data_IF_213853962025
#
_entry.id   IF_213853962025
#
_cell.length_a   1.000
_cell.length_b   1.000
_cell.length_c   1.000
_cell.angle_alpha   90.00
_cell.angle_beta   90.00
_cell.angle_gamma   90.00
#
_symmetry.space_group_name_H-M   'P 1'
#
loop_
_entity.id
_entity.type
_entity.pdbx_description
1 polymer ?
#
# COMPACT_ATOMS: atom_id res chain seq x y z
N UNK A 1 -13.53 12.15 5.21
CA UNK A 1 -12.65 11.27 6.00
C UNK A 1 -13.43 10.78 6.79
N UNK A 2 -13.48 9.56 7.71
CA UNK A 2 -13.29 8.88 8.44
C UNK A 2 -12.60 8.78 9.59
N UNK A 3 -13.10 9.68 10.84
CA UNK A 3 -11.98 10.35 11.89
C UNK A 3 -11.68 8.82 12.66
N UNK A 4 -12.01 7.85 12.82
CA UNK A 4 -11.52 6.85 13.42
C UNK A 4 -10.70 6.35 12.91
N UNK A 5 -10.32 6.22 11.20
CA UNK A 5 -9.24 6.02 10.47
C UNK A 5 -8.58 6.98 10.24
N UNK A 6 -8.50 7.87 10.11
CA UNK A 6 -7.46 9.32 9.90
C UNK A 6 -6.48 9.87 11.09
N UNK A 7 -5.31 9.50 10.65
CA UNK A 7 -4.24 10.47 11.54
C UNK A 7 -4.01 11.69 10.99
N UNK A 8 -3.13 12.35 12.32
CA UNK A 8 -3.20 14.23 12.39
C UNK A 8 -2.38 14.46 10.96
N UNK A 9 -1.37 13.80 10.56
CA UNK A 9 -0.81 14.27 9.84
C UNK A 9 -1.53 14.02 8.47
N UNK A 10 -2.38 13.39 7.71
CA UNK A 10 -3.18 13.16 6.38
C UNK A 10 -4.32 14.13 6.74
N UNK A 11 -4.50 14.04 7.80
CA UNK A 11 -6.02 15.38 8.50
C UNK A 11 -5.47 16.33 7.87
N UNK A 12 -4.01 17.21 8.18
CA UNK A 12 -3.79 18.31 8.06
C UNK A 12 -3.67 18.77 6.38
N UNK A 13 -3.36 17.56 5.96
CA UNK A 13 -3.05 17.95 4.32
C UNK A 13 -4.72 17.78 3.66
N UNK A 14 -5.78 17.50 4.24
CA UNK A 14 -6.94 17.26 3.66
C UNK A 14 -7.72 18.44 4.35
N UNK A 15 -6.80 19.75 4.96
CA UNK A 15 -8.02 20.13 6.28
C UNK A 15 -8.52 21.16 4.61
N UNK A 16 -9.85 22.17 4.79
CA UNK A 16 -10.02 23.40 4.14
C UNK A 16 -9.15 24.11 4.45
N UNK A 17 -8.21 24.80 5.59
CA UNK A 17 -7.62 25.78 5.97
C UNK A 17 -5.89 24.88 4.43
N UNK A 18 -6.13 24.04 4.70
CA UNK A 18 -4.96 23.81 3.67
C UNK A 18 -4.91 23.65 2.55
N UNK A 19 -6.29 23.52 2.17
CA UNK A 19 -7.12 23.20 0.60
C UNK A 19 -6.33 25.24 0.18
N UNK A 20 -6.79 25.78 0.77
CA UNK A 20 -7.11 27.61 0.48
C UNK A 20 -6.20 27.83 0.56
N UNK A 21 -5.04 27.45 1.70
CA UNK A 21 -3.45 27.88 1.58
C UNK A 21 -2.77 27.67 0.60
N UNK A 22 -2.67 25.75 0.00
CA UNK A 22 -2.32 25.81 -1.17
C UNK A 22 -2.77 26.68 -2.58
N UNK A 23 -3.92 27.08 -2.61
CA UNK A 23 -4.46 28.24 -3.63
C UNK A 23 -4.31 29.36 -3.39
N UNK A 24 -3.56 29.92 -2.60
CA UNK A 24 -2.93 30.87 -2.29
C UNK A 24 -1.72 31.26 -2.71
N UNK A 25 -1.13 29.93 -2.42
CA UNK A 25 0.24 30.22 -2.81
C UNK A 25 0.68 30.08 -4.06
N UNK A 26 -0.26 29.21 -4.92
CA UNK A 26 -0.06 29.28 -6.30
C UNK A 26 -0.54 30.27 -6.77
N UNK A 27 -1.48 30.86 -6.68
CA UNK A 27 -2.10 32.83 -6.67
C UNK A 27 -0.99 33.44 -6.71
N UNK A 28 -0.22 33.44 -5.73
CA UNK A 28 0.87 34.32 -5.28
C UNK A 28 2.56 33.53 -5.96
N UNK A 29 2.59 32.82 -6.38
CA UNK A 29 3.80 32.29 -6.97
C UNK A 29 3.35 32.45 -8.86
N UNK A 30 2.43 33.11 -8.82
CA UNK A 30 1.54 33.18 -10.66
C UNK A 30 2.28 34.81 -10.64
N UNK A 31 1.89 35.36 -9.86
CA UNK A 31 2.19 36.76 -9.54
C UNK A 31 3.37 37.60 -9.46
N UNK A 32 3.96 36.65 -8.62
CA UNK A 32 5.92 36.22 -8.93
C UNK A 32 6.53 35.74 -10.36
N UNK A 33 5.68 34.98 -10.82
CA UNK A 33 6.02 34.60 -12.12
C UNK A 33 5.79 36.14 -13.42
N UNK A 34 4.44 36.50 -13.29
CA UNK A 34 4.82 37.61 -14.26
C UNK A 34 5.13 38.93 -13.51
N UNK A 35 5.71 39.18 -12.54
CA UNK A 35 6.83 40.18 -12.09
C UNK A 35 8.51 39.31 -12.41
N UNK A 36 8.52 38.48 -12.84
CA UNK A 36 9.98 37.56 -13.27
C UNK A 36 10.06 38.32 -14.56
N UNK A 37 8.50 38.11 -15.26
CA UNK A 37 8.59 38.45 -16.59
C UNK A 37 8.39 40.03 -17.15
N UNK A 38 8.61 40.91 -16.14
CA UNK A 38 8.12 42.56 -15.85
C UNK A 38 6.71 43.00 -16.50
N UNK A 39 5.67 42.10 -16.35
CA UNK A 39 4.49 42.26 -17.01
C UNK A 39 3.37 43.19 -15.39
N UNK A 40 3.97 42.33 -13.79
CA UNK A 40 3.49 43.01 -12.94
C UNK A 40 4.54 43.44 -11.99
N UNK A 41 4.40 44.98 -11.54
CA UNK A 41 5.40 45.43 -10.88
C UNK A 41 6.17 44.31 -9.59
N UNK A 42 6.85 44.46 -9.53
CA UNK A 42 7.55 43.37 -8.37
C UNK A 42 6.92 43.96 -6.91
N UNK A 43 6.79 45.39 -6.73
CA UNK A 43 6.57 45.73 -5.68
C UNK A 43 4.78 45.98 -5.02
N UNK A 44 4.34 45.53 -6.58
CA UNK A 44 3.12 44.57 -5.73
C UNK A 44 2.53 43.59 -5.57
N UNK A 45 3.88 42.68 -5.68
CA UNK A 45 3.93 41.05 -5.60
C UNK A 45 4.25 40.91 -4.24
N UNK A 46 5.24 41.70 -4.16
CA UNK A 46 5.80 42.17 -2.83
C UNK A 46 4.72 42.85 -1.71
N UNK A 47 3.78 42.92 -1.89
CA UNK A 47 2.46 43.60 -0.86
C UNK A 47 1.97 42.32 -1.05
N UNK A 48 1.24 41.63 -2.04
CA UNK A 48 0.47 40.56 -2.40
C UNK A 48 1.10 39.63 -1.71
N UNK A 49 2.30 39.01 -1.32
CA UNK A 49 2.91 38.25 -0.78
C UNK A 49 3.56 38.16 0.87
N UNK A 50 2.97 39.65 1.25
CA UNK A 50 3.31 40.06 2.83
C UNK A 50 2.19 39.92 3.48
N UNK A 51 0.45 40.07 2.39
CA UNK A 51 -0.35 40.97 2.73
C UNK A 51 -2.04 39.78 2.32
N UNK A 52 -1.61 39.15 1.52
CA UNK A 52 -2.44 38.33 1.21
C UNK A 52 -3.26 37.48 2.29
N UNK A 53 -4.48 37.15 2.56
CA UNK A 53 -4.63 35.71 3.24
C UNK A 53 -6.24 36.07 2.67
N UNK A 54 -6.72 34.57 3.53
CA UNK A 54 -7.80 34.15 3.80
C UNK A 54 -8.99 33.83 4.88
N UNK A 55 -9.79 34.39 4.68
CA UNK A 55 -10.63 33.39 5.86
C UNK A 55 -12.09 32.66 5.57
N UNK A 56 -12.06 31.03 6.25
CA UNK A 56 -12.42 30.31 5.26
C UNK A 56 -14.47 30.79 5.29
N UNK A 57 -14.92 31.24 6.76
CA UNK A 57 -16.34 31.17 6.76
C UNK A 57 -16.63 32.49 6.04
N UNK A 58 -15.65 33.44 5.51
CA UNK A 58 -16.03 34.58 4.34
C UNK A 58 -15.86 34.17 3.60
N UNK A 59 -14.90 33.18 3.02
CA UNK A 59 -15.12 32.28 1.71
C UNK A 59 -16.09 31.28 1.23
N UNK A 60 -17.08 30.50 2.53
CA UNK A 60 -18.15 30.07 2.58
C UNK A 60 -19.30 30.96 2.41
N UNK A 61 -19.28 32.46 2.84
CA UNK A 61 -20.18 33.33 2.94
C UNK A 61 -20.67 33.85 1.41
N UNK A 62 -19.20 33.91 0.70
CA UNK A 62 -19.44 34.82 -0.72
C UNK A 62 -19.92 33.20 -1.58
N UNK A 63 -19.04 32.06 -0.92
CA UNK A 63 -19.88 31.35 -2.31
C UNK A 63 -21.27 31.16 -2.17
N UNK A 64 -22.20 31.40 -1.23
CA UNK A 64 -23.52 31.04 -1.20
C UNK A 64 -23.94 31.91 -2.54
N UNK A 65 -23.29 33.25 -2.54
CA UNK A 65 -23.71 33.86 -3.34
C UNK A 65 -23.72 33.89 -5.11
N UNK A 66 -21.96 33.53 -4.94
CA UNK A 66 -21.20 32.81 -6.16
C UNK A 66 -21.91 32.32 -6.81
N UNK A 67 -21.90 30.78 -6.27
CA UNK A 67 -22.12 29.52 -6.26
C UNK A 67 -20.76 28.95 -7.34
N UNK A 68 -20.14 29.94 -7.05
CA UNK A 68 -18.33 29.24 -7.28
C UNK A 68 -17.49 29.39 -6.36
N UNK A 69 -16.39 28.05 -6.13
CA UNK A 69 -15.61 28.54 -4.87
C UNK A 69 -14.55 29.04 -5.15
N UNK A 70 -13.85 28.92 -6.46
CA UNK A 70 -12.20 29.95 -6.72
C UNK A 70 -13.08 31.35 -6.97
N UNK A 71 -14.38 31.74 -7.19
CA UNK A 71 -14.51 33.03 -7.58
C UNK A 71 -14.72 33.96 -5.85
N UNK A 72 -15.24 32.66 -5.28
CA UNK A 72 -15.19 32.47 -3.82
C UNK A 72 -14.32 33.10 -3.21
N UNK A 73 -13.22 32.21 -3.34
CA UNK A 73 -11.80 32.48 -2.70
C UNK A 73 -11.11 33.78 -3.02
N UNK A 74 -10.92 33.99 -4.18
CA UNK A 74 -9.97 35.15 -4.79
C UNK A 74 -10.78 37.21 -4.29
N UNK A 75 -12.26 36.40 -4.39
CA UNK A 75 -13.26 37.93 -3.24
C UNK A 75 -12.45 37.67 -2.29
N UNK A 76 -12.46 36.84 -1.30
CA UNK A 76 -12.27 36.66 0.29
C UNK A 76 -10.78 37.16 0.31
N UNK A 77 -9.45 36.62 -0.78
CA UNK A 77 -8.03 37.30 -0.83
C UNK A 77 -8.42 38.70 -0.95
N UNK A 78 -9.08 38.92 -1.83
CA UNK A 78 -8.89 40.67 -2.46
C UNK A 78 -9.01 41.65 -1.48
N UNK A 79 -9.86 41.11 -0.12
CA UNK A 79 -10.77 41.83 0.73
C UNK A 79 -9.61 42.04 1.78
N UNK A 80 -8.58 41.17 2.12
CA UNK A 80 -7.13 41.63 2.77
C UNK A 80 -6.34 42.46 2.29
N UNK A 81 -6.28 42.99 0.83
CA UNK A 81 -5.61 44.03 -0.46
C UNK A 81 -6.25 45.22 -0.61
N UNK A 82 -4.59 45.67 -0.77
CA UNK A 82 -4.72 46.66 -1.17
C UNK A 82 -5.54 47.15 -3.00
N UNK A 83 -4.47 48.44 -3.55
CA UNK A 83 -4.90 47.87 -5.04
C UNK A 83 -4.46 47.28 -6.25
N UNK A 84 -3.25 46.63 -5.46
CA UNK A 84 -2.28 45.15 -5.81
C UNK A 84 -3.45 44.13 -5.76
N UNK A 85 -4.27 44.02 -5.52
CA UNK A 85 -5.38 42.83 -5.67
C UNK A 85 -5.82 42.56 -7.00
N UNK A 86 -5.89 43.57 -7.97
CA UNK A 86 -6.15 43.71 -9.58
C UNK A 86 -5.36 42.02 -9.99
N UNK A 87 -4.21 42.27 -9.86
CA UNK A 87 -3.10 41.11 -9.72
C UNK A 87 -3.62 39.52 -9.52
N UNK A 88 -4.52 39.53 -8.37
CA UNK A 88 -4.84 38.21 -7.54
C UNK A 88 -5.55 37.41 -8.87
N UNK A 89 -5.27 36.44 -9.80
CA UNK A 89 -5.75 35.37 -10.47
C UNK A 89 -5.79 35.79 -11.99
N UNK A 90 -4.48 36.76 -11.68
CA UNK A 90 -4.48 37.40 -13.62
C UNK A 90 -3.84 36.40 -14.53
N UNK A 91 -4.61 36.70 -15.94
CA UNK A 91 -4.39 35.25 -16.53
C UNK A 91 -4.92 33.95 -16.25
N UNK A 92 -5.03 33.78 -15.14
CA UNK A 92 -5.32 32.38 -15.24
C UNK A 92 -6.93 32.03 -14.92
N UNK A 93 -6.81 30.71 -15.00
CA UNK A 93 -8.56 29.93 -14.84
C UNK A 93 -8.44 29.39 -13.82
N UNK A 94 -9.61 29.44 -13.80
CA UNK A 94 -10.41 28.50 -12.06
C UNK A 94 -9.44 27.38 -11.68
N UNK A 95 -9.30 26.37 -12.72
CA UNK A 95 -8.19 24.77 -12.46
C UNK A 95 -6.58 24.72 -12.73
N UNK A 96 -6.63 25.78 -13.21
CA UNK A 96 -5.09 26.28 -13.51
C UNK A 96 -5.09 26.36 -11.38
N UNK A 97 -5.65 27.16 -10.96
CA UNK A 97 -5.08 26.66 -9.24
C UNK A 97 -5.67 25.37 -8.81
N UNK A 98 -6.70 24.87 -8.95
CA UNK A 98 -7.62 23.86 -8.20
C UNK A 98 -6.73 22.75 -8.84
N UNK A 99 -6.28 22.43 -9.76
CA UNK A 99 -5.05 21.84 -10.25
C UNK A 99 -3.93 21.37 -9.99
N UNK A 100 -3.07 22.40 -10.10
CA UNK A 100 -2.02 22.68 -9.27
C UNK A 100 -1.88 22.79 -7.77
N UNK A 101 -2.69 23.04 -7.22
CA UNK A 101 -3.10 23.17 -5.55
C UNK A 101 -2.85 21.56 -5.44
N UNK A 102 -4.14 20.51 -6.29
CA UNK A 102 -4.23 19.50 -5.59
C UNK A 102 -3.01 18.55 -6.00
N UNK A 103 -2.06 18.58 -7.16
CA UNK A 103 -1.25 18.21 -7.12
C UNK A 103 0.66 18.68 -6.16
N UNK A 104 -0.10 19.13 -5.18
CA UNK A 104 1.21 19.75 -4.05
C UNK A 104 0.34 19.46 -3.44
N UNK A 105 -1.21 19.29 -3.01
CA UNK A 105 -1.45 18.67 -1.87
C UNK A 105 -1.39 17.17 -1.57
N UNK A 106 -1.59 16.49 -3.31
CA UNK A 106 -0.88 14.95 -3.54
C UNK A 106 0.51 14.82 -3.14
N UNK A 107 1.17 15.76 -3.87
CA UNK A 107 2.88 15.77 -3.11
C UNK A 107 3.16 15.66 -1.43
N UNK A 108 2.00 16.20 -0.65
CA UNK A 108 2.50 16.41 0.57
C UNK A 108 1.62 15.03 1.28
N UNK A 109 0.90 14.82 0.98
CA UNK A 109 0.24 12.99 0.68
C UNK A 109 1.33 11.84 0.89
N UNK A 110 1.79 12.21 -0.49
CA UNK A 110 2.75 11.43 -0.89
C UNK A 110 4.17 11.33 -0.37
N UNK A 111 4.36 12.67 0.04
CA UNK A 111 5.99 12.48 1.05
C UNK A 111 5.13 11.25 2.09
N UNK A 112 4.22 11.98 2.83
CA UNK A 112 3.73 10.98 4.49
C UNK A 112 3.87 9.59 3.74
N UNK A 113 3.19 8.75 2.51
CA UNK A 113 2.91 7.66 2.15
C UNK A 113 4.23 7.20 2.07
N UNK A 114 5.38 7.59 1.16
CA UNK A 114 6.63 7.26 0.89
C UNK A 114 7.42 6.53 1.98
N UNK A 115 7.46 7.60 2.88
CA UNK A 115 7.84 7.47 4.41
C UNK A 115 7.21 5.98 5.03
N UNK A 116 5.76 5.93 5.14
CA UNK A 116 5.08 4.88 5.64
C UNK A 116 5.30 3.18 4.77
N UNK A 117 5.17 3.26 3.57
CA UNK A 117 6.16 2.26 2.90
C UNK A 117 7.29 1.89 3.22
N UNK A 118 8.30 2.43 3.32
CA UNK A 118 9.51 2.34 3.69
C UNK A 118 9.46 1.51 5.74
N UNK A 119 8.98 2.70 5.88
CA UNK A 119 8.41 2.02 7.18
C UNK A 119 8.07 0.65 7.30
N UNK A 120 7.17 0.14 6.43
CA UNK A 120 6.63 -0.92 6.46
C UNK A 120 7.27 -1.80 6.01
N UNK A 121 8.16 -1.52 4.77
CA UNK A 121 9.18 -2.29 4.14
C UNK A 121 10.25 -2.55 5.18
N UNK A 122 10.57 -2.29 6.05
CA UNK A 122 11.80 -2.07 7.11
C UNK A 122 11.53 -3.05 8.06
N UNK A 123 10.28 -2.71 8.61
CA UNK A 123 9.54 -3.84 9.51
C UNK A 123 9.06 -5.00 8.76
N UNK A 124 9.15 -5.39 8.08
CA UNK A 124 9.12 -7.01 7.30
C UNK A 124 10.15 -7.48 7.14
N UNK A 125 11.25 -6.64 7.13
CA UNK A 125 12.35 -6.72 6.30
C UNK A 125 13.32 -7.62 7.81
N UNK A 126 13.48 -6.81 9.18
CA UNK A 126 13.34 -7.01 10.30
C UNK A 126 12.83 -8.14 10.57
N UNK A 127 11.45 -8.33 10.99
CA UNK A 127 10.56 -9.41 11.19
C UNK A 127 11.46 -11.06 10.16
N UNK A 128 11.44 -10.41 9.12
CA UNK A 128 11.72 -11.66 8.20
C UNK A 128 13.14 -12.42 8.67
N UNK A 129 14.51 -11.83 8.86
CA UNK A 129 15.42 -12.06 9.55
C UNK A 129 15.54 -12.47 10.63
N UNK A 130 14.54 -11.85 11.35
CA UNK A 130 14.08 -12.51 13.28
C UNK A 130 13.88 -14.21 12.79
N UNK A 131 12.93 -14.21 12.09
CA UNK A 131 12.46 -15.79 11.98
C UNK A 131 13.04 -16.60 10.39
N UNK A 132 14.16 -15.56 10.31
CA UNK A 132 15.08 -16.52 8.88
C UNK A 132 14.62 -18.17 8.91
N UNK A 133 15.03 -19.00 9.92
CA UNK A 133 14.96 -20.41 10.07
C UNK A 133 13.77 -20.46 11.18
N UNK A 134 13.04 -19.97 11.79
CA UNK A 134 12.00 -20.64 11.99
C UNK A 134 10.90 -21.57 11.18
N UNK A 135 11.30 -22.61 11.54
CA UNK A 135 10.51 -23.81 10.05
C UNK A 135 9.31 -23.77 10.45
N UNK A 136 8.19 -23.73 10.01
CA UNK A 136 6.74 -23.85 9.37
C UNK A 136 6.57 -24.85 8.61
N UNK A 137 4.72 -24.97 8.51
CA UNK A 137 4.52 -25.67 6.90
C UNK A 137 4.11 -24.73 6.31
N UNK A 138 4.56 -25.08 5.45
CA UNK A 138 4.43 -24.48 3.81
C UNK A 138 2.41 -25.79 3.36
N UNK A 139 1.72 -24.76 2.81
CA UNK A 139 0.58 -24.77 2.59
C UNK A 139 -0.21 -24.07 1.49
N UNK A 140 -0.48 -25.17 0.64
CA UNK A 140 -1.51 -25.42 -0.58
C UNK A 140 -2.54 -25.53 -0.68
N UNK A 141 -3.33 -24.74 -1.03
CA UNK A 141 -4.95 -25.27 -0.85
C UNK A 141 -5.96 -25.29 0.83
N UNK A 142 -4.59 -24.78 1.68
CA UNK A 142 -5.05 -25.09 2.88
C UNK A 142 -4.29 -26.18 3.71
N UNK A 143 -3.73 -27.35 2.75
CA UNK A 143 -3.27 -28.49 3.26
C UNK A 143 -2.00 -28.40 3.71
N UNK A 144 -1.10 -29.06 4.16
CA UNK A 144 -0.06 -29.43 4.59
C UNK A 144 1.19 -29.63 2.98
N UNK A 145 1.81 -29.34 2.98
CA UNK A 145 2.79 -29.65 1.51
C UNK A 145 4.10 -29.83 2.38
N UNK A 146 5.25 -28.93 1.67
CA UNK A 146 6.36 -29.12 2.43
C UNK A 146 6.88 -28.09 3.57
N UNK A 147 7.71 -28.15 4.47
CA UNK A 147 8.15 -27.54 5.51
C UNK A 147 9.01 -26.23 4.45
N UNK A 148 8.56 -25.24 5.21
CA UNK A 148 8.99 -23.80 4.84
C UNK A 148 10.07 -22.94 5.84
N UNK A 149 10.18 -21.46 6.59
CA UNK A 149 10.59 -20.62 7.19
C UNK A 149 9.39 -20.01 7.38
N UNK A 150 8.89 -19.33 8.45
CA UNK A 150 8.17 -17.82 9.09
C UNK A 150 8.87 -16.83 8.03
N UNK A 151 10.35 -17.14 8.32
CA UNK A 151 11.18 -15.74 7.74
C UNK A 151 10.61 -15.19 6.10
N UNK A 152 11.17 -16.92 5.31
CA UNK A 152 10.64 -17.00 4.07
C UNK A 152 8.98 -16.46 3.62
N UNK A 153 8.09 -16.92 4.54
CA UNK A 153 6.78 -16.31 4.09
C UNK A 153 6.94 -14.63 4.26
N UNK A 154 7.68 -13.98 4.99
CA UNK A 154 7.49 -12.57 5.34
C UNK A 154 8.43 -12.04 4.33
N UNK A 155 9.32 -12.93 3.92
CA UNK A 155 10.18 -12.17 2.80
C UNK A 155 9.26 -12.56 1.23
N UNK A 156 8.40 -12.94 1.20
CA UNK A 156 7.52 -13.04 -0.11
C UNK A 156 6.95 -11.79 0.51
N UNK A 157 6.24 -11.04 1.72
CA UNK A 157 5.66 -10.21 1.69
C UNK A 157 6.89 -8.86 1.26
N UNK A 158 8.37 -8.90 1.96
CA UNK A 158 9.07 -8.20 1.97
C UNK A 158 9.17 -7.62 0.19
N UNK A 159 9.06 -8.60 -0.81
CA UNK A 159 9.66 -8.40 -2.04
C UNK A 159 8.80 -7.51 -2.67
N UNK A 160 7.18 -8.30 -2.30
CA UNK A 160 5.87 -7.64 -2.73
C UNK A 160 5.94 -5.88 -2.87
N UNK A 161 6.54 -5.59 -1.38
CA UNK A 161 6.34 -4.18 -0.81
C UNK A 161 7.56 -3.73 -2.00
N UNK A 162 8.92 -4.28 -1.64
CA UNK A 162 9.51 -3.48 -2.81
C UNK A 162 8.86 -3.24 -4.40
N UNK A 163 8.34 -4.10 -5.00
CA UNK A 163 7.42 -3.51 -6.44
C UNK A 163 6.43 -2.76 -5.94
N UNK A 164 5.69 -2.67 -4.60
CA UNK A 164 4.61 -1.76 -4.38
C UNK A 164 5.17 -0.17 -4.48
N UNK A 165 6.41 -0.40 -3.77
CA UNK A 165 7.21 1.22 -3.49
C UNK A 165 7.49 1.64 -5.12
N UNK A 166 7.90 0.69 -6.26
CA UNK A 166 8.62 0.89 -6.96
C UNK A 166 7.33 1.63 -7.91
N UNK A 167 6.13 0.95 -7.90
CA UNK A 167 4.75 1.44 -8.83
C UNK A 167 4.69 2.90 -8.02
N UNK A 168 4.24 2.75 -6.56
CA UNK A 168 3.82 4.23 -6.26
C UNK A 168 4.91 5.50 -6.51
N UNK A 169 6.50 5.55 -6.70
CA UNK A 169 6.98 5.97 -7.51
C UNK A 169 6.64 6.86 -8.51
N UNK A 170 6.29 5.85 -9.39
CA UNK A 170 5.79 6.00 -10.95
C UNK A 170 4.60 6.79 -11.09
N UNK A 171 3.67 6.35 -10.43
CA UNK A 171 2.38 6.98 -10.17
C UNK A 171 2.18 8.02 -9.60
N UNK A 172 3.34 8.51 -8.44
CA UNK A 172 3.20 9.53 -7.67
C UNK A 172 3.83 10.66 -8.38
N UNK A 173 4.88 10.19 -8.98
CA UNK A 173 5.58 11.09 -10.03
C UNK A 173 4.57 11.69 -11.48
N UNK A 174 3.38 11.10 -11.49
CA UNK A 174 2.22 11.37 -12.40
C UNK A 174 1.13 12.63 -12.08
N UNK A 175 1.19 12.28 -10.55
CA UNK A 175 -0.09 13.48 -10.12
C UNK A 175 0.90 14.42 -9.02
N UNK A 176 1.37 14.38 -9.23
CA UNK A 176 2.77 15.55 -8.29
C UNK A 176 2.72 16.57 -9.55
N UNK A 177 2.25 17.01 -9.67
CA UNK A 177 1.77 17.92 -11.25
C UNK A 177 1.28 19.03 -11.08
N UNK A 178 1.42 19.75 -12.19
CA UNK A 178 0.68 21.28 -12.00
C UNK A 178 0.25 21.41 -13.34
N UNK A 179 -0.76 22.34 -13.67
CA UNK A 179 -1.27 22.96 -15.04
C UNK A 179 -1.66 24.28 -14.55
N UNK A 180 -0.98 25.30 -15.63
CA UNK A 180 -1.46 26.96 -15.91
C UNK A 180 -0.99 27.30 -17.18
N UNK A 181 -2.02 26.92 -17.93
CA UNK A 181 -2.21 27.09 -19.21
C UNK A 181 -3.15 27.50 -19.72
N UNK A 182 -3.89 27.96 -18.93
CA UNK A 182 -5.42 28.88 -18.85
C UNK A 182 -7.17 28.10 -19.58
N UNK A 183 -7.78 28.50 -20.24
CA UNK A 183 -8.55 28.62 -20.46
C UNK A 183 -9.36 27.06 -21.18
N UNK A 184 -8.70 26.70 -21.91
CA UNK A 184 -8.31 25.36 -22.59
C UNK A 184 -6.65 25.03 -23.05
N UNK A 185 -6.20 24.89 -22.23
CA UNK A 185 -4.56 24.53 -22.19
C UNK A 185 -3.42 25.12 -23.84
N UNK A 186 -3.99 26.23 -24.32
CA UNK A 186 -3.51 26.89 -25.04
C UNK A 186 -2.24 28.19 -24.79
N UNK A 187 -2.25 28.25 -23.51
CA UNK A 187 -1.40 29.54 -23.43
C UNK A 187 -1.68 31.05 -23.80
N UNK A 188 -3.41 30.71 -24.22
CA UNK A 188 -3.22 32.25 -25.21
C UNK A 188 -3.48 33.21 -24.24
N UNK A 189 -3.49 33.33 -23.07
CA UNK A 189 -3.84 34.62 -21.59
C UNK A 189 -2.46 34.72 -21.22
N UNK A 190 -1.87 33.56 -20.55
CA UNK A 190 -0.51 32.80 -19.55
C UNK A 190 0.54 32.61 -20.41
N UNK A 191 1.45 32.64 -20.03
CA UNK A 191 2.89 32.31 -21.28
C UNK A 191 3.25 30.96 -20.12
N UNK A 192 3.48 30.05 -21.22
CA UNK A 192 4.82 28.51 -20.29
C UNK A 192 5.29 28.72 -18.90
N UNK A 193 6.33 30.00 -19.26
CA UNK A 193 7.21 30.13 -18.05
C UNK A 193 6.00 30.23 -16.51
N UNK A 194 5.32 30.75 -16.53
CA UNK A 194 4.48 30.80 -15.46
C UNK A 194 4.22 29.91 -14.62
N UNK A 195 3.88 28.60 -15.55
CA UNK A 195 3.08 27.20 -15.27
C UNK A 195 4.97 26.84 -14.86
N UNK A 196 5.78 26.96 -15.88
CA UNK A 196 7.53 26.59 -14.90
C UNK A 196 8.14 26.76 -13.62
N UNK A 197 7.82 28.00 -13.66
CA UNK A 197 7.83 28.89 -12.25
C UNK A 197 7.00 28.33 -10.92
N UNK A 198 5.59 28.50 -10.96
CA UNK A 198 4.94 27.75 -10.03
C UNK A 198 5.38 26.42 -9.75
N UNK A 199 5.32 25.56 -10.69
CA UNK A 199 5.57 24.06 -10.49
C UNK A 199 7.14 23.65 -9.77
N UNK A 200 7.88 24.41 -10.63
CA UNK A 200 8.92 24.58 -9.67
C UNK A 200 9.58 24.76 -8.27
N UNK A 201 8.47 25.71 -7.99
CA UNK A 201 8.43 26.69 -6.63
C UNK A 201 7.98 25.56 -5.77
N UNK A 202 7.03 24.81 -6.31
CA UNK A 202 5.99 23.63 -5.51
C UNK A 202 6.62 22.60 -5.33
N UNK A 203 7.83 22.28 -6.15
CA UNK A 203 8.42 20.79 -6.44
C UNK A 203 7.33 19.92 -7.00
N UNK A 204 6.61 20.39 -8.07
CA UNK A 204 6.01 19.71 -8.71
C UNK A 204 6.40 19.56 -10.05
N UNK A 205 5.99 18.56 -11.34
CA UNK A 205 5.98 18.73 -12.40
C UNK A 205 5.44 19.54 -13.65
N UNK A 206 5.27 20.58 -14.52
CA UNK A 206 4.85 20.53 -15.41
C UNK A 206 3.79 19.95 -16.03
N UNK A 207 2.35 19.87 -16.44
CA UNK A 207 1.96 19.06 -17.48
C UNK A 207 2.30 18.94 -18.83
N UNK A 208 3.16 17.80 -19.27
CA UNK A 208 3.65 18.33 -21.35
C UNK A 208 2.73 19.17 -21.71
N UNK A 209 1.21 18.56 -21.98
CA UNK A 209 0.17 18.94 -22.53
C UNK A 209 -0.65 18.95 -21.53
N UNK A 210 -1.78 19.90 -21.31
CA UNK A 210 -3.35 20.01 -20.65
C UNK A 210 -3.82 20.78 -21.76
N UNK A 211 -5.62 20.48 -21.11
CA UNK A 211 -6.69 20.71 -21.44
C UNK A 211 -7.03 21.90 -20.50
N UNK A 212 -8.11 22.25 -20.71
CA UNK A 212 -8.56 23.22 -19.17
C UNK A 212 -7.97 22.27 -17.65
N UNK A 213 -7.66 21.07 -17.94
CA UNK A 213 -7.56 20.22 -16.51
C UNK A 213 -6.53 19.37 -16.43
N UNK A 214 -5.70 18.81 -15.54
CA UNK A 214 -4.89 17.52 -15.92
C UNK A 214 -5.70 16.44 -16.49
N UNK A 215 -5.04 15.61 -17.08
CA UNK A 215 -5.42 14.34 -17.64
C UNK A 215 -5.45 13.88 -17.11
N UNK A 216 -7.15 13.23 -16.28
CA UNK A 216 -7.27 12.22 -15.23
C UNK A 216 -6.83 10.59 -15.91
N UNK A 217 -6.31 10.25 -16.33
CA UNK A 217 -5.95 8.74 -16.15
C UNK A 217 -4.47 9.13 -15.41
N UNK A 218 -3.76 10.26 -15.32
CA UNK A 218 -2.92 9.99 -14.03
C UNK A 218 -3.31 9.40 -12.81
N UNK A 219 -4.41 10.27 -12.64
CA UNK A 219 -5.36 9.91 -10.84
C UNK A 219 -5.66 8.54 -11.14
N UNK A 220 -6.28 8.00 -12.03
CA UNK A 220 -6.69 6.52 -12.15
C UNK A 220 -5.63 5.64 -11.91
N UNK A 221 -4.13 5.99 -12.20
CA UNK A 221 -3.14 4.72 -12.49
C UNK A 221 -2.91 5.53 -10.73
N UNK A 222 -2.52 5.97 -10.20
CA UNK A 222 -2.39 6.34 -8.62
C UNK A 222 -3.68 6.13 -7.90
N UNK A 223 -4.68 5.92 -8.29
CA UNK A 223 -5.65 5.50 -7.27
C UNK A 223 -5.81 3.46 -7.71
N UNK A 224 -5.43 3.19 -8.87
CA UNK A 224 -5.33 1.64 -9.02
C UNK A 224 -3.92 1.20 -8.02
N UNK A 225 -2.78 2.26 -8.00
CA UNK A 225 -1.91 1.70 -6.86
C UNK A 225 -1.80 1.74 -6.08
N UNK A 226 -2.42 3.07 -5.23
CA UNK A 226 -3.20 2.44 -4.00
C UNK A 226 -3.92 1.23 -3.54
N UNK A 227 -4.94 1.46 -4.61
CA UNK A 227 -5.65 -0.24 -4.25
C UNK A 227 -4.91 -1.40 -4.26
N UNK A 228 -3.97 -1.67 -5.22
CA UNK A 228 -2.91 -2.26 -5.01
C UNK A 228 -2.14 -2.34 -3.80
N UNK A 229 -1.34 -1.34 -3.92
CA UNK A 229 -0.80 -2.00 -2.24
C UNK A 229 -1.79 -2.07 -0.91
N UNK A 230 -3.28 -1.24 -0.96
CA UNK A 230 -4.33 -2.01 0.11
C UNK A 230 -4.12 -3.53 0.50
N UNK A 231 -4.78 -4.05 -1.38
CA UNK A 231 -5.10 -5.66 -1.56
C UNK A 231 -3.94 -6.35 -1.27
N UNK A 232 -2.42 -5.85 -1.09
CA UNK A 232 -1.33 -6.30 -0.27
C UNK A 232 -1.51 -6.74 0.95
N UNK A 233 -1.28 -5.63 1.50
CA UNK A 233 -2.23 -5.35 2.98
C UNK A 233 -3.08 -6.44 3.13
N UNK A 234 -4.16 -6.52 2.51
CA UNK A 234 -5.45 -7.29 3.01
C UNK A 234 -4.59 -9.27 2.11
N UNK A 235 -3.99 -9.30 1.44
CA UNK A 235 -2.97 -10.68 1.23
C UNK A 235 -2.06 -10.61 2.92
N UNK A 236 -1.47 -10.18 3.46
CA UNK A 236 -0.99 -10.53 4.63
C UNK A 236 -1.57 -10.34 5.69
N UNK A 237 -2.91 -9.66 5.78
CA UNK A 237 -3.97 -9.68 6.65
C UNK A 237 -4.45 -11.24 6.86
N UNK A 238 -4.72 -11.88 5.99
CA UNK A 238 -5.86 -12.50 5.75
C UNK A 238 -4.83 -14.35 6.09
N UNK A 239 -3.50 -13.79 5.82
CA UNK A 239 -2.35 -14.99 6.63
C UNK A 239 -2.36 -15.03 7.48
N UNK A 240 -1.82 -13.39 7.94
CA UNK A 240 -2.24 -13.58 9.89
C UNK A 240 -3.57 -13.96 10.24
N UNK A 241 -4.57 -13.69 9.75
CA UNK A 241 -5.99 -14.27 10.05
C UNK A 241 -5.97 -16.07 10.08
N UNK A 242 -5.60 -16.38 9.42
CA UNK A 242 -4.97 -17.70 8.93
C UNK A 242 -4.05 -18.34 10.02
N UNK A 243 -3.16 -17.62 10.12
CA UNK A 243 -2.19 -18.50 11.30
C UNK A 243 -2.89 -18.31 12.77
N UNK A 244 -3.55 -17.75 13.06
CA UNK A 244 -4.28 -17.27 14.19
C UNK A 244 -5.33 -18.01 14.29
N UNK A 245 -5.96 -19.00 13.71
CA UNK A 245 -6.88 -19.73 14.03
C UNK A 245 -6.82 -20.92 15.50
N UNK A 246 -7.74 -21.32 15.73
CA UNK A 246 -7.69 -22.23 17.33
C UNK A 246 -6.53 -23.41 16.78
N UNK A 247 -7.17 -23.95 15.22
CA UNK A 247 -6.37 -25.25 15.11
C UNK A 247 -5.02 -25.02 14.84
N UNK A 248 -4.53 -23.84 14.70
CA UNK A 248 -3.07 -23.22 13.88
C UNK A 248 -2.52 -23.23 15.02
N UNK A 249 -2.71 -21.96 15.02
CA UNK A 249 -1.88 -20.70 16.33
C UNK A 249 -0.68 -20.69 16.32
N UNK A 250 -0.20 -20.65 14.91
CA UNK A 250 1.21 -20.17 14.72
C UNK A 250 1.70 -18.76 14.95
N UNK A 251 0.81 -17.78 14.52
CA UNK A 251 1.04 -16.25 15.30
C UNK A 251 -0.06 -15.83 15.91
N UNK A 252 -0.15 -14.56 16.57
CA UNK A 252 -1.02 -13.95 17.16
C UNK A 252 -0.96 -12.32 17.39
N UNK A 253 -1.85 -11.57 16.66
CA UNK A 253 -1.91 -10.36 17.09
C UNK A 253 -1.17 -10.03 18.73
N UNK A 254 -0.64 -8.79 19.10
CA UNK A 254 -0.19 -8.42 20.12
C UNK A 254 -1.38 -8.21 20.70
N UNK A 255 -1.72 -8.96 22.02
CA UNK A 255 -2.40 -8.56 22.90
C UNK A 255 -2.18 -7.73 24.26
N UNK A 256 -2.39 -6.45 24.54
CA UNK A 256 -2.24 -6.09 25.47
C UNK A 256 -2.68 -6.01 27.07
N UNK A 257 -1.91 -5.86 27.78
CA UNK A 257 -2.26 -5.94 29.17
C UNK A 257 -3.39 -5.08 29.23
N UNK A 258 -4.62 -5.70 29.63
CA UNK A 258 -6.30 -4.85 29.79
C UNK A 258 -7.09 -4.80 28.52
N UNK A 259 -6.62 -5.49 27.05
CA UNK A 259 -7.49 -5.59 26.38
C UNK A 259 -8.18 -6.24 26.35
N UNK A 260 -9.91 -6.27 26.10
CA UNK A 260 -10.52 -7.41 26.08
C UNK A 260 -11.20 -8.23 24.59
N UNK A 261 -10.83 -9.26 24.64
CA UNK A 261 -11.14 -9.58 23.24
C UNK A 261 -12.28 -10.26 22.80
N UNK A 262 -13.22 -10.55 23.81
CA UNK A 262 -14.87 -10.40 23.76
C UNK A 262 -15.69 -10.12 25.46
N UNK A 263 -16.46 -9.52 24.87
CA UNK A 263 -17.52 -9.48 26.06
C UNK A 263 -17.62 -10.20 26.94
N UNK A 264 -18.08 -11.67 26.15
CA UNK A 264 -18.61 -12.31 26.86
C UNK A 264 -17.38 -13.96 26.83
N UNK A 265 -16.36 -13.74 26.24
CA UNK A 265 -15.16 -14.79 26.28
C UNK A 265 -14.45 -14.45 26.64
N UNK A 266 -13.53 -14.51 28.13
CA UNK A 266 -12.57 -13.68 28.20
C UNK A 266 -11.03 -14.93 28.12
N UNK A 267 -11.31 -15.95 27.49
CA UNK A 267 -10.49 -16.31 26.79
C UNK A 267 -10.07 -16.19 25.03
N UNK A 268 -10.90 -15.10 24.87
CA UNK A 268 -10.80 -15.19 23.02
C UNK A 268 -9.92 -14.68 22.81
N UNK A 269 -9.07 -13.88 21.59
CA UNK A 269 -7.98 -13.90 21.36
C UNK A 269 -7.69 -13.43 19.52
N UNK A 270 -7.90 -12.40 19.11
CA UNK A 270 -8.74 -11.73 18.03
C UNK A 270 -7.82 -11.50 16.45
N UNK A 271 -7.62 -11.83 15.58
CA UNK A 271 -6.85 -10.90 14.73
C UNK A 271 -7.87 -9.26 13.90
N UNK A 272 -8.15 -8.80 14.96
CA UNK A 272 -9.24 -7.57 14.78
C UNK A 272 -8.27 -6.44 13.76
N UNK A 273 -7.05 -6.39 14.23
CA UNK A 273 -6.20 -5.75 13.46
C UNK A 273 -6.27 -5.89 12.05
N UNK A 274 -5.78 -7.24 11.71
CA UNK A 274 -6.19 -7.88 10.19
C UNK A 274 -7.54 -7.87 9.28
N UNK A 275 -8.23 -8.10 10.49
CA UNK A 275 -9.92 -8.00 9.80
C UNK A 275 -10.12 -6.54 9.01
N UNK A 276 -9.75 -5.48 9.92
CA UNK A 276 -10.35 -4.30 9.89
C UNK A 276 -8.99 -3.73 8.51
N UNK A 277 -7.91 -4.54 7.87
CA UNK A 277 -7.26 -4.08 7.12
C UNK A 277 -8.00 -4.11 6.10
N UNK A 278 -8.29 -5.87 6.20
CA UNK A 278 -9.05 -6.80 5.16
C UNK A 278 -10.76 -5.66 4.79
N UNK A 279 -11.09 -5.16 5.71
CA UNK A 279 -12.71 -4.20 5.69
C UNK A 279 -12.14 -2.78 4.59
N UNK A 280 -11.02 -2.25 5.10
CA UNK A 280 -10.32 -0.78 4.44
C UNK A 280 -10.00 -1.07 2.83
N UNK A 281 -9.38 -2.19 2.58
CA UNK A 281 -8.94 -2.51 0.94
C UNK A 281 -10.09 -3.09 0.39
N UNK A 282 -10.98 -3.57 0.74
CA UNK A 282 -12.28 -3.54 -0.20
C UNK A 282 -13.25 -2.03 -0.52
N UNK A 283 -13.13 -0.98 0.72
CA UNK A 283 -13.49 0.49 0.48
C UNK A 283 -12.74 1.38 -0.86
N UNK A 284 -11.32 0.99 -0.54
CA UNK A 284 -9.78 1.74 -1.25
C UNK A 284 -10.49 1.12 -2.94
N UNK A 285 -10.52 -0.38 -3.08
CA UNK A 285 -10.50 -0.96 -4.46
C UNK A 285 -11.80 -0.23 -5.35
N UNK A 286 -13.17 0.13 -3.98
CA UNK A 286 -14.01 0.79 -4.86
C UNK A 286 -14.30 2.06 -5.63
N UNK A 287 -12.95 3.05 -4.45
CA UNK A 287 -12.90 4.37 -4.91
C UNK A 287 -12.05 4.40 -6.32
N UNK A 288 -11.20 2.72 -6.62
CA UNK A 288 -10.35 2.76 -8.02
C UNK A 288 -11.52 2.98 -9.33
N UNK A 289 -12.62 2.09 -9.20
CA UNK A 289 -13.84 2.06 -10.48
C UNK A 289 -14.04 3.98 -10.14
N UNK A 290 -14.55 4.40 -9.27
CA UNK A 290 -14.94 5.58 -9.98
C UNK A 290 -13.62 6.59 -10.16
N UNK A 291 -12.23 6.42 -10.09
CA UNK A 291 -11.39 6.89 -10.64
C UNK A 291 -11.32 6.50 -12.26
N UNK A 292 -11.49 5.54 -12.31
CA UNK A 292 -11.41 5.52 -14.35
C UNK A 292 -12.56 5.80 -14.72
N UNK A 293 -13.89 5.82 -14.28
CA UNK A 293 -14.92 6.37 -14.36
C UNK A 293 -14.38 7.60 -15.19
N UNK A 294 -14.02 8.51 -14.45
CA UNK A 294 -13.11 10.13 -14.47
C UNK A 294 -12.27 10.18 -15.37
N UNK A 295 -12.18 9.30 -16.17
CA UNK A 295 -10.94 9.13 -17.36
C UNK A 295 -11.61 10.49 -18.08
N UNK A 296 -13.24 9.67 -18.95
CA UNK A 296 -13.98 9.83 -19.86
C UNK A 296 -14.31 11.47 -19.71
N UNK A 297 -13.44 12.29 -19.96
CA UNK A 297 -14.10 13.72 -20.15
C UNK A 297 -14.34 14.22 -21.19
N UNK A 298 -15.37 15.30 -21.43
CA UNK A 298 -15.84 16.04 -22.43
C UNK A 298 -14.84 16.96 -22.83
N UNK A 299 -14.42 17.03 -24.31
CA UNK A 299 -13.79 17.98 -24.88
C UNK A 299 -12.52 18.60 -23.83
N UNK A 300 -12.54 19.83 -23.57
CA UNK A 300 -11.30 20.39 -22.73
C UNK A 300 -11.72 20.04 -21.46
N UNK A 301 -13.59 19.86 -20.47
CA UNK A 301 -13.04 19.50 -19.83
C UNK A 301 -14.86 19.41 -19.38
N UNK A 302 -15.07 18.19 -18.50
CA UNK A 302 -16.46 18.60 -17.76
C UNK A 302 -15.97 18.51 -16.33
N UNK A 303 -16.99 19.14 -15.31
CA UNK A 303 -16.57 19.12 -13.77
C UNK A 303 -16.44 17.71 -13.37
N UNK A 304 -17.57 16.59 -14.06
CA UNK A 304 -17.76 15.60 -13.13
C UNK A 304 -16.91 15.13 -11.89
N UNK A 305 -15.88 14.76 -12.54
CA UNK A 305 -14.81 14.46 -11.65
C UNK A 305 -14.51 15.52 -10.19
N UNK A 306 -14.57 16.05 -9.84
CA UNK A 306 -14.33 17.27 -9.24
C UNK A 306 -14.96 16.79 -7.98
N UNK A 307 -16.53 16.43 -7.92
CA UNK A 307 -17.59 16.33 -7.10
C UNK A 307 -16.99 14.64 -6.30
N UNK A 308 -16.28 13.83 -7.18
CA UNK A 308 -16.31 12.10 -7.24
C UNK A 308 -14.53 12.82 -6.42
N UNK A 309 -13.51 13.24 -7.00
CA UNK A 309 -12.05 13.17 -6.35
C UNK A 309 -12.24 14.05 -5.22
N UNK A 310 -12.86 14.76 -4.56
CA UNK A 310 -13.06 15.24 -3.13
C UNK A 310 -13.46 14.14 -2.08
N UNK A 311 -13.87 13.25 -2.43
CA UNK A 311 -14.42 12.22 -1.89
C UNK A 311 -13.33 10.91 -1.91
N UNK A 312 -12.99 10.22 -2.97
CA UNK A 312 -11.68 9.52 -3.47
C UNK A 312 -10.26 10.13 -3.14
N UNK A 313 -10.19 10.91 -3.55
CA UNK A 313 -8.55 11.43 -2.88
C UNK A 313 -8.28 11.77 -1.68
N UNK A 314 -9.32 12.18 -0.83
CA UNK A 314 -8.82 12.63 0.64
C UNK A 314 -8.95 10.79 1.42
N UNK A 315 -10.13 10.40 1.28
CA UNK A 315 -10.34 8.92 1.81
C UNK A 315 -9.47 7.82 1.45
N UNK A 316 -9.04 7.60 -0.02
CA UNK A 316 -8.02 6.53 -0.36
C UNK A 316 -6.83 7.06 -0.01
N UNK A 317 -6.46 8.30 0.15
CA UNK A 317 -4.82 8.23 0.23
C UNK A 317 -4.83 8.35 2.57
N UNK A 318 -6.08 8.73 2.83
CA UNK A 318 -6.19 8.63 4.38
C UNK A 318 -6.05 7.20 5.27
N UNK A 319 -7.22 6.75 4.08
CA UNK A 319 -7.10 4.91 4.30
C UNK A 319 -5.46 4.04 4.20
N UNK A 320 -5.04 4.34 3.13
CA UNK A 320 -3.86 3.93 3.02
C UNK A 320 -2.86 4.02 4.03
N UNK A 321 -2.30 5.50 4.37
CA UNK A 321 -1.86 5.72 5.67
C UNK A 321 -1.90 5.21 6.96
N UNK A 322 -3.40 5.23 7.35
CA UNK A 322 -3.60 4.35 8.32
C UNK A 322 -3.40 2.70 8.39
N UNK A 323 -4.01 1.52 7.29
CA UNK A 323 -3.39 0.85 6.78
C UNK A 323 -2.08 0.46 7.29
N UNK A 324 -0.95 1.06 6.30
CA UNK A 324 0.19 1.30 6.56
C UNK A 324 0.74 1.20 7.97
N UNK A 325 0.38 2.38 8.91
CA UNK A 325 0.57 2.62 9.62
C UNK A 325 0.40 1.05 10.95
N UNK A 326 -1.03 1.04 10.87
CA UNK A 326 -1.66 -0.22 11.80
C UNK A 326 -1.14 -1.21 11.43
N UNK A 327 -0.83 -1.58 10.56
CA UNK A 327 -0.28 -3.07 9.62
C UNK A 327 0.97 -3.21 9.90
N UNK A 328 1.99 -2.28 9.95
CA UNK A 328 2.89 -2.28 10.39
C UNK A 328 3.12 -2.63 11.63
N UNK A 329 2.47 -2.04 12.63
CA UNK A 329 2.55 -1.94 14.09
C UNK A 329 2.07 -3.47 14.33
N UNK A 330 1.24 -4.14 13.51
CA UNK A 330 0.70 -5.49 13.79
C UNK A 330 1.74 -6.23 13.27
N UNK A 331 2.81 -6.30 12.47
CA UNK A 331 3.99 -7.18 12.25
C UNK A 331 5.05 -6.82 13.36
N UNK A 332 5.25 -6.21 13.05
CA UNK A 332 6.17 -5.53 14.66
C UNK A 332 6.07 -6.42 15.83
N UNK A 333 5.03 -5.94 16.23
CA UNK A 333 4.65 -6.86 17.72
C UNK A 333 4.07 -8.15 17.57
N UNK A 334 3.98 -8.55 16.41
CA UNK A 334 2.93 -9.96 16.18
C UNK A 334 3.75 -11.28 16.68
N UNK A 335 3.03 -11.79 17.38
CA UNK A 335 3.67 -12.85 18.59
C UNK A 335 3.75 -14.03 17.59
N UNK A 336 5.37 -14.40 17.97
CA UNK A 336 5.40 -15.84 16.08
C UNK A 336 5.49 -16.99 18.09
N UNK A 337 4.66 -18.06 17.66
CA UNK A 337 5.30 -19.46 18.34
C UNK A 337 6.16 -20.41 17.39
N UNK A 338 6.98 -20.21 17.43
CA UNK A 338 7.70 -21.62 16.85
C UNK A 338 7.90 -22.96 17.30
N UNK A 339 7.18 -23.13 18.82
CA UNK A 339 7.06 -24.08 18.93
C UNK A 339 5.41 -25.13 18.62
N UNK A 340 4.96 -24.02 17.80
CA UNK A 340 3.26 -24.12 17.78
C UNK A 340 3.38 -25.08 15.86
N UNK A 341 4.73 -23.87 15.12
CA UNK A 341 5.03 -24.25 13.82
C UNK A 341 5.43 -25.35 13.88
N UNK A 342 6.17 -25.91 14.68
CA UNK A 342 6.69 -27.10 14.71
C UNK A 342 6.22 -28.54 14.95
N UNK A 343 4.95 -28.38 16.18
CA UNK A 343 4.02 -29.32 16.28
C UNK A 343 3.26 -29.14 15.55
N UNK A 344 2.82 -28.68 15.08
CA UNK A 344 1.85 -28.68 13.12
C UNK A 344 2.15 -29.70 12.16
N UNK A 345 3.98 -29.19 11.74
CA UNK A 345 4.57 -30.11 10.56
C UNK A 345 4.60 -31.70 11.33
N UNK A 346 3.70 -32.38 12.29
CA UNK A 346 3.57 -33.68 12.78
C UNK A 346 2.06 -34.13 13.02
N UNK A 347 1.44 -32.67 12.86
CA UNK A 347 -0.06 -33.24 12.72
C UNK A 347 -0.80 -33.64 11.59
N UNK A 348 0.15 -34.15 10.58
CA UNK A 348 -0.20 -35.01 9.44
C UNK A 348 0.75 -36.76 9.39
N UNK A 349 0.93 -36.57 10.41
CA UNK A 349 1.99 -37.75 10.87
C UNK A 349 3.10 -38.47 9.44
N UNK A 350 4.11 -37.16 9.40
CA UNK A 350 5.30 -37.41 8.98
C UNK A 350 5.01 -37.67 6.97
N UNK A 351 3.55 -37.48 7.12
CA UNK A 351 3.16 -37.37 5.46
C UNK A 351 3.93 -36.35 4.33
N UNK A 352 4.12 -35.40 4.75
CA UNK A 352 5.00 -34.13 4.64
C UNK A 352 6.50 -34.60 3.87
N UNK A 353 7.13 -35.76 4.40
CA UNK A 353 8.01 -36.64 3.59
C UNK A 353 7.97 -37.35 2.43
N UNK A 354 6.63 -37.51 2.29
CA UNK A 354 5.98 -38.79 1.14
C UNK A 354 7.42 -38.73 0.02
N UNK A 355 6.95 -37.36 -0.62
CA UNK A 355 7.91 -36.89 -1.85
C UNK A 355 9.37 -37.12 -1.70
N UNK A 356 10.13 -37.23 -0.64
CA UNK A 356 11.13 -37.35 -0.54
C UNK A 356 11.65 -38.84 -0.24
N UNK A 357 10.68 -39.67 0.33
CA UNK A 357 10.91 -40.94 0.27
C UNK A 357 10.99 -41.70 -1.30
N UNK A 358 9.84 -41.14 -2.08
CA UNK A 358 9.68 -41.54 -3.59
C UNK A 358 10.72 -41.04 -4.38
N UNK A 359 11.26 -40.06 -4.28
CA UNK A 359 12.80 -39.28 -4.70
C UNK A 359 13.80 -40.49 -4.90
N UNK A 360 14.30 -40.37 -3.01
CA UNK A 360 15.29 -41.52 -2.69
C UNK A 360 15.16 -43.27 -3.71
N UNK A 361 13.99 -43.30 -3.78
CA UNK A 361 13.46 -44.91 -4.44
C UNK A 361 13.66 -44.42 -6.34
N UNK A 362 13.98 -43.58 -7.11
CA UNK A 362 14.07 -43.17 -7.80
C UNK A 362 15.75 -43.62 -8.29
N UNK A 363 16.13 -42.64 -7.40
CA UNK A 363 17.51 -42.21 -7.05
C UNK A 363 18.66 -43.44 -7.00
N UNK A 364 17.57 -44.95 -6.80
CA UNK A 364 18.07 -45.59 -6.84
C UNK A 364 17.38 -46.92 -7.34
N UNK A 365 17.36 -46.24 -8.32
CA UNK A 365 16.79 -47.18 -9.89
C UNK A 365 15.84 -47.27 -10.07
N UNK A 366 14.53 -47.13 -9.09
CA UNK A 366 13.11 -47.58 -9.16
C UNK A 366 12.55 -46.61 -10.34
N UNK A 367 11.51 -47.47 -11.05
CA UNK A 367 10.87 -46.51 -11.97
C UNK A 367 9.79 -45.67 -11.01
N UNK A 368 9.73 -44.14 -12.02
CA UNK A 368 8.62 -42.88 -11.35
C UNK A 368 7.08 -43.51 -10.89
N UNK A 369 6.42 -44.28 -11.29
CA UNK A 369 5.21 -45.38 -10.97
C UNK A 369 5.58 -46.39 -10.08
N UNK A 370 6.14 -46.96 -10.54
CA UNK A 370 6.80 -48.20 -9.21
C UNK A 370 7.14 -47.98 -7.57
N UNK A 371 7.55 -46.40 -7.98
CA UNK A 371 8.29 -45.79 -6.30
C UNK A 371 6.76 -44.60 -5.92
N UNK A 372 5.96 -44.50 -7.15
CA UNK A 372 4.70 -43.92 -6.33
C UNK A 372 3.75 -45.33 -6.14
N UNK A 373 2.85 -46.05 -6.85
CA UNK A 373 1.95 -47.09 -6.73
C UNK A 373 3.09 -47.59 -5.18
N UNK A 374 4.75 -47.67 -4.95
CA UNK A 374 5.05 -48.33 -3.96
C UNK A 374 4.75 -47.94 -2.56
N UNK A 375 4.83 -46.34 -2.25
CA UNK A 375 4.55 -45.56 -1.83
C UNK A 375 3.70 -45.02 -1.39
N UNK A 376 2.37 -44.24 -2.04
CA UNK A 376 1.34 -44.08 -1.78
C UNK A 376 0.20 -44.95 -0.98
N UNK A 377 -0.06 -46.68 -1.19
CA UNK A 377 -0.66 -47.24 -0.07
C UNK A 377 -0.64 -46.61 1.34
N UNK A 378 0.95 -46.53 1.70
CA UNK A 378 1.17 -46.22 3.02
C UNK A 378 0.98 -45.19 3.47
N UNK A 379 0.97 -44.21 2.48
CA UNK A 379 0.21 -42.60 2.90
C UNK A 379 -1.06 -42.67 3.21
N UNK A 380 -1.43 -43.70 2.36
CA UNK A 380 -3.26 -43.89 3.09
C UNK A 380 -3.44 -44.16 4.07
N UNK A 381 -2.40 -45.68 4.40
CA UNK A 381 -2.89 -46.13 5.39
C UNK A 381 -2.74 -45.05 7.01
N UNK A 382 -1.48 -44.50 6.10
CA UNK A 382 -1.31 -43.45 7.78
C UNK A 382 -2.02 -42.45 8.16
N UNK A 383 -2.79 -42.06 7.24
CA UNK A 383 -3.78 -41.37 7.20
C UNK A 383 -5.23 -41.64 7.64
N UNK A 384 -5.70 -42.93 7.19
CA UNK A 384 -7.06 -43.55 7.44
C UNK A 384 -7.06 -44.37 9.39
N UNK A 385 -5.75 -44.28 9.49
CA UNK A 385 -5.40 -45.24 10.92
C UNK A 385 -4.98 -44.10 11.98
N UNK A 386 -4.07 -42.78 11.35
CA UNK A 386 -3.71 -42.32 12.03
C UNK A 386 -2.31 -42.66 12.80
N UNK A 387 -1.86 -43.06 11.99
CA UNK A 387 -0.45 -43.84 12.13
C UNK A 387 1.29 -43.38 11.68
N UNK A 388 2.46 -42.92 12.02
CA UNK A 388 3.02 -42.46 12.21
C UNK A 388 3.54 -43.07 10.54
N UNK A 389 3.83 -42.13 9.70
CA UNK A 389 4.45 -42.56 7.75
C UNK A 389 5.46 -43.33 7.41
N UNK A 390 6.81 -42.69 8.87
CA UNK A 390 7.95 -43.13 9.03
C UNK A 390 8.06 -45.01 9.32
N UNK A 391 7.17 -45.57 10.83
CA UNK A 391 7.94 -47.12 10.80
C UNK A 391 6.62 -47.37 9.50
N UNK A 392 5.57 -47.16 9.09
CA UNK A 392 5.25 -47.75 7.89
C UNK A 392 6.13 -48.07 6.43
N UNK A 393 7.12 -46.72 6.61
CA UNK A 393 8.41 -46.97 5.35
C UNK A 393 9.55 -47.86 6.10
N UNK A 394 9.76 -47.99 7.04
CA UNK A 394 10.74 -49.39 7.49
C UNK A 394 10.30 -50.39 7.88
N UNK A 395 9.18 -50.74 7.44
CA UNK A 395 8.62 -52.11 8.13
C UNK A 395 8.00 -52.78 6.33
N UNK A 396 8.24 -51.93 5.22
CA UNK A 396 8.03 -52.38 3.86
C UNK A 396 9.65 -53.04 3.56
N UNK A 397 9.68 -54.30 3.06
CA UNK A 397 10.36 -55.02 2.56
C UNK A 397 10.81 -54.68 1.01
N UNK A 398 10.16 -54.20 0.65
CA UNK A 398 10.64 -53.69 -0.95
C UNK A 398 11.12 -52.43 -0.98
N UNK A 399 11.10 -51.34 -0.15
CA UNK A 399 11.73 -49.99 0.69
C UNK A 399 12.95 -50.51 0.96
N UNK A 400 12.87 -51.36 1.95
CA UNK A 400 14.31 -51.85 2.64
C UNK A 400 15.24 -52.45 2.04
N UNK A 401 15.01 -52.94 0.69
CA UNK A 401 15.49 -53.44 -0.11
C UNK A 401 16.20 -52.41 -1.43
N UNK A 402 15.88 -51.27 -0.65
CA UNK A 402 16.22 -50.12 -1.96
C UNK A 402 17.30 -48.63 -0.74
N UNK A 403 16.47 -48.76 0.17
CA UNK A 403 16.57 -47.51 1.24
C UNK A 403 16.81 -47.95 2.68
N UNK A 404 18.34 -47.59 3.24
CA UNK A 404 19.12 -47.98 4.32
C UNK A 404 17.85 -47.16 5.19
N UNK A 405 18.74 -47.21 6.82
CA UNK A 405 17.51 -46.66 7.81
C UNK A 405 18.10 -45.48 7.67
N UNK A 406 19.28 -44.62 7.48
CA UNK A 406 20.27 -43.75 7.13
C UNK A 406 19.41 -43.07 6.11
N UNK A 407 18.73 -43.51 4.73
CA UNK A 407 18.47 -42.59 3.78
C UNK A 407 16.93 -42.60 4.09
N UNK A 408 16.84 -43.31 4.69
CA UNK A 408 15.34 -42.79 5.45
C UNK A 408 14.93 -42.14 6.25
N UNK A 409 15.97 -42.07 7.27
CA UNK A 409 16.46 -40.85 8.46
C UNK A 409 16.54 -39.55 7.77
N UNK A 410 17.11 -39.28 6.47
CA UNK A 410 17.53 -38.37 5.59
C UNK A 410 15.91 -37.82 5.04
N UNK A 411 15.24 -38.93 4.49
CA UNK A 411 13.59 -38.49 3.89
C UNK A 411 13.45 -37.75 4.94
N UNK A 412 13.12 -37.88 5.99
CA UNK A 412 12.52 -37.37 6.94
C UNK A 412 12.83 -36.29 7.71
N UNK A 413 14.19 -35.39 7.20
CA UNK A 413 15.14 -34.25 8.19
C UNK A 413 14.29 -33.31 7.18
N UNK A 414 13.71 -32.45 8.16
CA UNK A 414 13.24 -31.46 7.39
C UNK A 414 14.33 -29.92 7.04
N UNK A 415 15.34 -30.51 7.54
CA UNK A 415 16.41 -29.10 7.36
C UNK A 415 16.82 -29.35 5.68
N UNK A 416 16.46 -30.28 5.10
CA UNK A 416 16.74 -30.80 3.50
C UNK A 416 15.99 -29.39 3.36
N UNK A 417 15.00 -29.08 3.33
CA UNK A 417 14.02 -28.02 2.95
C UNK A 417 14.53 -26.41 2.98
N UNK A 418 15.64 -26.68 4.43
CA UNK A 418 16.16 -24.94 4.51
C UNK A 418 17.39 -24.69 4.19
N UNK A 419 17.72 -25.77 3.23
CA UNK A 419 19.15 -25.23 2.61
C UNK A 419 19.55 -24.16 1.83
N UNK A 420 18.68 -23.92 0.81
CA UNK A 420 18.58 -22.90 0.49
C UNK A 420 18.26 -21.51 1.00
N UNK A 421 17.25 -21.07 1.85
CA UNK A 421 17.04 -20.04 2.53
C UNK A 421 17.95 -18.99 2.85
N UNK A 422 19.29 -19.27 2.69
CA UNK A 422 20.55 -18.23 3.23
C UNK A 422 20.59 -17.45 1.69
N UNK A 423 20.61 -18.31 0.52
CA UNK A 423 21.30 -18.09 -0.48
C UNK A 423 19.34 -16.77 -1.18
N UNK A 424 18.36 -17.45 -0.78
CA UNK A 424 17.58 -16.67 -1.41
C UNK A 424 17.19 -15.49 -0.30
N UNK A 425 17.44 -15.27 1.15
CA UNK A 425 17.75 -14.18 1.89
C UNK A 425 18.53 -12.92 0.89
N UNK A 426 19.40 -13.71 0.68
CA UNK A 426 20.85 -13.02 -0.33
C UNK A 426 20.67 -12.33 -1.59
N UNK A 427 19.50 -13.14 -2.28
CA UNK A 427 18.93 -12.17 -3.28
C UNK A 427 17.89 -11.31 -3.21
N UNK A 428 17.54 -10.82 -1.79
CA UNK A 428 16.17 -10.39 -1.77
C UNK A 428 17.31 -8.70 -0.75
N UNK A 429 18.39 -8.47 -0.55
CA UNK A 429 18.93 -7.74 -0.40
C UNK A 429 18.79 -7.85 1.68
N UNK A 430 18.32 -9.31 2.04
CA UNK A 430 18.37 -9.43 3.50
C UNK A 430 19.74 -10.23 3.66
N UNK A 431 20.25 -10.70 3.61
CA UNK A 431 21.67 -10.96 3.95
C UNK A 431 22.32 -10.72 4.87
N UNK A 432 23.06 -11.33 5.54
CA UNK A 432 23.65 -10.94 7.12
C UNK A 432 24.68 -10.32 6.90
#
# INVERSE_FOLDING_TARGET
MITRYTRPEMAEVWSEYNRYKCWLEVEILADEAWAALGEIPAEDVAKIRANATFDIDRILEIEKETRHDVVAFTRAVSESLGEERKWVHYGLTSTDVVDTAYGYQLKQANDILRKDLQNMLEIIGEKAKEHKKTVCMGRTHGVHAEPTTFGLKLATMYSEMKRNIERFEHAAKGVEAGKISGAVGTFANIPPFVEEYVCEKLGTRPQEISTQVLPRDLHAEYMATIALIATSIERFATEIRGLQKSETREVEEFFAKGQKGSSAMPHKRNPIGSENMVGLARVIRGYMVTAYENVGLWHERDISHSSAERIILPDATTLLNYQLNRFANIIKNLTVFPENMLRNMNATFGLIYSQRVLLKLIDKGMSREEAYDLVQPKTALSWDNQTDFRPLVEADEAIMAKLTKEDIADAFNYNYHLSHVDEVFERLGLGD
#
